data_IF_848683096056
#
_entry.id   IF_848683096056
#
_cell.length_a   1.000
_cell.length_b   1.000
_cell.length_c   1.000
_cell.angle_alpha   90.00
_cell.angle_beta   90.00
_cell.angle_gamma   90.00
#
_symmetry.space_group_name_H-M   'P 1'
#
loop_
_entity.id
_entity.type
_entity.pdbx_description
1 polymer ?
#
# COMPACT_ATOMS: atom_id res chain seq x y z
N UNK A 1 8.07 -19.19 7.03
CA UNK A 1 8.06 -19.33 5.70
C UNK A 1 8.74 -18.06 5.36
N UNK A 2 9.15 -17.68 4.22
CA UNK A 2 9.65 -16.64 4.32
C UNK A 2 8.54 -15.62 3.63
N UNK A 3 8.56 -14.63 3.11
CA UNK A 3 8.04 -13.47 3.06
C UNK A 3 7.51 -13.96 1.54
N UNK A 4 8.48 -13.88 0.91
CA UNK A 4 8.06 -14.02 -0.91
C UNK A 4 7.03 -14.87 -1.03
N UNK A 5 7.18 -16.30 -0.57
CA UNK A 5 5.74 -17.36 -0.49
C UNK A 5 4.56 -16.90 0.02
N UNK A 6 4.36 -16.42 0.98
CA UNK A 6 3.03 -15.67 1.72
C UNK A 6 2.76 -14.66 0.39
N UNK A 7 3.62 -13.49 -0.63
CA UNK A 7 3.30 -12.92 -0.91
C UNK A 7 3.05 -13.35 -2.14
N UNK A 8 3.49 -14.14 -2.46
CA UNK A 8 2.95 -14.83 -4.09
C UNK A 8 1.39 -15.23 -4.48
N UNK A 9 0.83 -16.16 -3.20
CA UNK A 9 0.53 -16.68 -2.61
C UNK A 9 -0.85 -15.91 -2.67
N UNK A 10 -0.31 -15.08 -1.77
CA UNK A 10 -1.58 -13.57 -1.78
C UNK A 10 -2.16 -13.14 -3.38
N UNK A 11 -1.24 -12.99 -4.34
CA UNK A 11 -0.78 -12.34 -5.38
C UNK A 11 -1.71 -13.43 -6.35
N UNK A 12 -1.37 -14.51 -5.97
CA UNK A 12 -2.26 -15.88 -6.77
C UNK A 12 -3.93 -15.52 -6.53
N UNK A 13 -3.90 -15.77 -5.25
CA UNK A 13 -5.26 -15.41 -4.70
C UNK A 13 -5.98 -14.29 -5.49
N UNK A 14 -5.61 -13.35 -5.95
CA UNK A 14 -6.17 -11.94 -6.00
C UNK A 14 -6.45 -12.32 -7.53
N UNK A 15 -5.46 -12.71 -8.55
CA UNK A 15 -5.59 -13.18 -9.69
C UNK A 15 -6.96 -14.20 -10.00
N UNK A 16 -6.71 -15.15 -9.06
CA UNK A 16 -7.80 -16.26 -9.63
C UNK A 16 -9.48 -15.80 -9.22
N UNK A 17 -9.41 -14.90 -8.29
CA UNK A 17 -10.69 -14.27 -7.69
C UNK A 17 -11.15 -12.84 -8.45
N UNK A 18 -10.31 -12.29 -9.00
CA UNK A 18 -10.53 -11.14 -9.73
C UNK A 18 -10.49 -9.94 -8.66
N UNK A 19 -10.09 -10.63 -7.10
CA UNK A 19 -10.25 -9.41 -6.36
C UNK A 19 -8.94 -9.05 -5.66
N UNK A 20 -8.87 -7.81 -5.44
CA UNK A 20 -7.59 -6.85 -5.30
C UNK A 20 -7.25 -6.78 -3.85
N UNK A 21 -8.61 -6.87 -3.37
CA UNK A 21 -8.85 -6.82 -1.81
C UNK A 21 -7.56 -7.03 -0.57
N UNK A 22 -7.23 -8.31 -0.77
CA UNK A 22 -5.94 -8.46 0.05
C UNK A 22 -4.82 -8.37 -0.09
N UNK A 23 -4.69 -7.42 -1.68
CA UNK A 23 -3.22 -7.06 -1.42
C UNK A 23 -2.45 -5.75 -0.82
N UNK A 24 -1.92 -6.06 -0.25
CA UNK A 24 -1.22 -4.65 0.44
C UNK A 24 -1.00 -3.03 -0.13
N UNK A 25 -1.19 -2.04 0.36
CA UNK A 25 -1.03 -1.09 0.11
C UNK A 25 0.22 -0.68 1.63
N UNK A 26 1.32 0.27 1.04
CA UNK A 26 2.13 0.72 2.07
C UNK A 26 2.38 1.82 2.20
N UNK A 27 2.27 2.66 3.13
CA UNK A 27 2.28 4.03 3.63
C UNK A 27 3.31 4.41 4.86
N UNK A 28 3.85 5.43 4.75
CA UNK A 28 4.80 5.74 5.48
C UNK A 28 4.07 6.16 6.60
N UNK A 29 4.94 4.81 7.95
CA UNK A 29 4.25 5.35 9.34
C UNK A 29 4.08 6.85 10.34
N UNK A 30 4.43 7.55 9.21
CA UNK A 30 4.26 8.99 9.74
C UNK A 30 2.13 9.21 9.90
N UNK A 31 1.72 8.03 8.74
CA UNK A 31 0.39 8.55 8.46
C UNK A 31 -0.35 8.75 9.87
N UNK A 32 0.33 7.62 10.86
CA UNK A 32 -0.04 7.36 12.22
C UNK A 32 -0.08 8.40 13.42
N UNK A 33 0.83 9.55 13.42
CA UNK A 33 1.02 10.45 13.65
C UNK A 33 0.21 11.41 14.39
N UNK A 34 -1.20 11.86 13.41
CA UNK A 34 -2.17 12.64 13.22
C UNK A 34 -3.20 12.02 14.26
N UNK A 35 -3.28 10.41 14.03
CA UNK A 35 -3.81 9.77 14.99
C UNK A 35 -3.65 10.01 16.50
N UNK A 36 -2.51 9.88 16.72
CA UNK A 36 -1.96 9.98 17.89
C UNK A 36 -2.25 11.20 18.63
N UNK A 37 -1.65 12.32 17.92
CA UNK A 37 -2.24 13.87 18.21
C UNK A 37 -3.73 13.63 18.99
N UNK A 38 -4.86 13.04 18.41
CA UNK A 38 -6.48 13.22 18.65
C UNK A 38 -5.85 12.12 19.63
N UNK A 39 -5.42 11.63 20.80
CA UNK A 39 -5.72 10.74 21.42
C UNK A 39 -6.00 9.04 21.10
N UNK A 40 -5.42 8.52 19.52
CA UNK A 40 -5.67 7.35 19.34
C UNK A 40 -4.56 6.52 20.34
N UNK A 41 -4.66 5.58 20.25
CA UNK A 41 -3.66 4.38 20.82
C UNK A 41 -2.96 3.96 19.87
N UNK A 42 -1.67 3.21 19.71
CA UNK A 42 -0.70 1.84 19.14
C UNK A 42 -0.92 0.79 20.25
N UNK A 43 -0.98 -0.41 19.93
CA UNK A 43 -0.88 -1.50 20.44
C UNK A 43 0.10 -2.49 19.47
N UNK A 44 1.46 -2.91 19.31
CA UNK A 44 2.04 -3.42 18.45
C UNK A 44 3.16 -4.26 18.80
N UNK A 45 3.42 -5.54 18.00
CA UNK A 45 4.79 -6.05 18.22
C UNK A 45 5.68 -5.50 17.12
N UNK A 46 6.83 -6.32 16.65
CA UNK A 46 8.02 -5.48 16.19
C UNK A 46 6.98 -5.81 14.27
N UNK A 47 6.46 -6.46 14.28
CA UNK A 47 5.98 -6.78 12.53
C UNK A 47 4.47 -6.27 12.93
N UNK A 48 3.56 -6.30 13.71
CA UNK A 48 2.04 -5.79 13.35
C UNK A 48 1.65 -4.99 14.17
N UNK A 49 1.02 -3.97 14.19
CA UNK A 49 0.42 -3.16 14.75
C UNK A 49 -1.20 -3.06 14.86
N UNK A 50 -1.94 -2.02 15.90
CA UNK A 50 -3.13 -1.98 15.74
C UNK A 50 -3.30 -0.96 16.34
N UNK A 51 -4.47 0.60 15.19
CA UNK A 51 -4.76 1.96 16.10
C UNK A 51 -6.09 1.30 16.48
N UNK A 52 -5.90 1.97 17.86
CA UNK A 52 -7.62 1.70 18.69
C UNK A 52 -7.84 3.68 18.56
N UNK A 53 -9.23 3.92 17.98
CA UNK A 53 -9.40 5.02 18.49
C UNK A 53 -10.95 4.43 19.05
N UNK A 54 -11.27 6.02 19.79
CA UNK A 54 -12.62 5.84 20.80
C UNK A 54 -13.97 6.39 19.81
N UNK A 55 -14.49 5.11 19.67
CA UNK A 55 -15.67 4.92 18.95
C UNK A 55 -15.56 4.74 17.70
N UNK A 56 -14.58 4.16 17.17
CA UNK A 56 -14.13 4.09 15.33
C UNK A 56 -13.59 2.42 15.74
N UNK A 57 -13.67 1.88 14.19
CA UNK A 57 -13.28 0.82 13.95
C UNK A 57 -11.80 0.67 14.14
N UNK A 58 -11.44 -0.37 14.69
CA UNK A 58 -9.97 -0.48 15.06
C UNK A 58 -9.10 -1.46 13.60
N UNK A 59 -7.74 -0.14 13.41
CA UNK A 59 -7.04 -0.66 12.14
C UNK A 59 -6.30 -1.65 12.10
N UNK A 60 -6.17 -2.51 11.48
CA UNK A 60 -4.72 -3.63 12.08
C UNK A 60 -3.82 -3.58 10.79
N UNK A 61 -2.27 -3.14 11.00
CA UNK A 61 -1.64 -3.38 10.09
C UNK A 61 -0.35 -4.10 10.02
N UNK A 62 0.70 -4.17 8.92
CA UNK A 62 1.73 -4.62 9.11
C UNK A 62 2.61 -3.26 9.40
N UNK A 63 4.16 -4.04 9.82
CA UNK A 63 5.12 -2.98 9.83
C UNK A 63 6.55 -3.84 9.20
N UNK A 64 6.88 -3.08 8.27
CA UNK A 64 8.63 -2.89 8.01
C UNK A 64 9.25 -1.96 7.78
N UNK A 65 10.47 -2.23 6.83
CA UNK A 65 11.53 -1.42 7.10
C UNK A 65 12.04 -0.55 8.48
N UNK A 66 11.94 -1.40 9.73
CA UNK A 66 12.10 -0.98 11.08
C UNK A 66 11.33 0.25 11.89
N UNK A 67 9.95 -0.08 11.44
CA UNK A 67 8.76 1.00 11.94
C UNK A 67 8.60 2.05 11.06
N UNK A 68 9.81 2.25 9.66
CA UNK A 68 9.43 3.19 8.97
C UNK A 68 8.10 3.43 7.68
N UNK A 69 7.96 2.13 7.54
CA UNK A 69 6.72 1.77 6.63
C UNK A 69 5.59 0.96 7.10
N UNK A 70 4.14 1.33 7.01
CA UNK A 70 3.07 0.43 7.43
C UNK A 70 2.44 -0.14 6.15
N UNK A 71 1.79 -1.22 6.44
CA UNK A 71 0.76 -1.49 5.62
C UNK A 71 -0.71 -2.17 5.57
N UNK A 72 -1.46 -1.94 5.20
CA UNK A 72 -2.65 -2.00 5.23
C UNK A 72 -3.45 -3.26 3.82
N UNK A 73 -4.13 -4.10 3.94
CA UNK A 73 -5.19 -4.41 2.65
C UNK A 73 -5.80 -3.41 1.75
N UNK A 74 -5.93 -3.48 0.72
CA UNK A 74 -6.54 -2.75 -0.32
C UNK A 74 -7.92 -2.57 0.12
N UNK A 75 -8.63 -3.23 0.65
CA UNK A 75 -10.01 -3.44 0.91
C UNK A 75 -10.43 -2.76 1.88
N UNK A 76 -9.29 -2.63 2.80
CA UNK A 76 -9.26 -1.91 4.36
C UNK A 76 -9.18 -0.61 4.25
N UNK A 77 -8.68 -0.16 3.24
CA UNK A 77 -8.99 1.51 2.81
C UNK A 77 -10.02 1.68 2.91
N UNK A 78 -11.44 1.17 2.27
CA UNK A 78 -12.72 1.48 1.32
C UNK A 78 -13.15 1.40 2.95
N UNK A 79 -13.11 0.47 3.61
CA UNK A 79 -14.24 -0.04 4.64
C UNK A 79 -13.50 0.71 5.89
N UNK A 80 -12.49 0.44 6.23
CA UNK A 80 -11.96 0.96 7.91
C UNK A 80 -11.57 2.48 7.74
N UNK A 81 -10.95 3.12 6.91
CA UNK A 81 -10.81 4.61 6.93
C UNK A 81 -11.58 5.11 6.48
N UNK A 82 -11.98 6.50 7.12
CA UNK A 82 -13.64 7.08 6.84
C UNK A 82 -13.20 7.91 5.62
N UNK A 83 -14.19 8.53 4.57
CA UNK A 83 -13.61 9.11 3.39
C UNK A 83 -13.36 10.66 3.91
N UNK A 84 -13.31 11.03 4.67
CA UNK A 84 -13.24 12.81 5.40
C UNK A 84 -10.90 12.48 5.29
N UNK A 85 -11.40 11.21 5.96
CA UNK A 85 -9.46 10.52 5.95
C UNK A 85 -8.90 10.04 4.91
N UNK A 86 -9.21 9.79 3.67
CA UNK A 86 -8.63 9.21 2.77
C UNK A 86 -7.60 9.97 2.23
N UNK A 87 -7.58 11.34 1.51
CA UNK A 87 -6.86 12.15 1.21
C UNK A 87 -5.22 12.07 2.42
N UNK A 88 -5.63 12.57 3.46
CA UNK A 88 -4.46 11.98 4.54
C UNK A 88 -3.85 10.98 4.38
N UNK A 89 -4.30 9.70 3.57
CA UNK A 89 -3.46 8.36 3.74
C UNK A 89 -2.94 8.28 2.54
N UNK A 90 -3.82 8.95 1.50
CA UNK A 90 -3.00 8.82 0.05
C UNK A 90 -1.36 9.63 0.07
N UNK A 91 -1.68 10.71 1.16
CA UNK A 91 -0.81 11.62 1.10
C UNK A 91 0.76 10.95 1.86
N UNK A 92 0.16 10.22 2.19
CA UNK A 92 1.95 9.24 3.16
C UNK A 92 1.94 7.65 1.73
N UNK A 93 1.23 8.01 0.62
CA UNK A 93 1.41 6.37 -0.03
C UNK A 93 2.42 6.42 -0.23
N UNK A 94 3.29 4.99 0.12
CA UNK A 94 4.44 4.61 -0.44
C UNK A 94 4.93 4.52 -1.75
N UNK A 95 4.94 4.88 -3.01
CA UNK A 95 4.68 4.14 -3.92
C UNK A 95 5.57 2.81 -4.40
N UNK A 96 5.38 1.52 -5.09
CA UNK A 96 6.10 0.28 -5.12
C UNK A 96 7.33 0.86 -6.16
N UNK A 97 8.38 0.18 -6.66
CA UNK A 97 9.46 0.26 -7.79
C UNK A 97 7.91 0.26 -8.48
N UNK A 98 7.74 1.22 -9.71
CA UNK A 98 7.31 1.81 -10.93
C UNK A 98 7.71 2.29 -11.56
N UNK A 99 7.50 1.89 -12.73
CA UNK A 99 7.48 3.15 -14.48
C UNK A 99 6.47 4.09 -14.31
N UNK A 100 7.36 5.42 -13.59
CA UNK A 100 6.07 6.94 -14.36
C UNK A 100 5.28 6.74 -15.06
N UNK A 101 6.33 6.67 -16.53
CA UNK A 101 5.75 6.67 -17.49
C UNK A 101 4.36 5.93 -18.08
N UNK A 102 4.46 4.70 -18.06
CA UNK A 102 3.56 3.71 -17.65
C UNK A 102 2.76 3.66 -17.08
N UNK A 103 2.47 4.49 -15.65
CA UNK A 103 1.23 4.70 -14.49
C UNK A 103 0.63 6.08 -15.33
N UNK A 104 1.46 7.52 -16.07
CA UNK A 104 0.87 8.03 -16.46
C UNK A 104 -0.43 7.58 -17.65
N UNK A 105 0.43 6.79 -19.02
CA UNK A 105 -0.56 5.98 -20.04
C UNK A 105 -1.39 5.19 -19.20
N UNK A 106 -1.42 4.62 -18.56
CA UNK A 106 -2.70 4.12 -17.47
C UNK A 106 -3.90 5.24 -17.29
N UNK A 107 -3.49 6.03 -16.65
CA UNK A 107 -4.45 7.07 -15.94
C UNK A 107 -4.71 7.99 -17.31
N UNK A 108 -4.08 8.44 -18.28
CA UNK A 108 -4.04 9.20 -19.81
C UNK A 108 -3.71 8.51 -20.56
N UNK A 109 -4.48 7.24 -21.02
CA UNK A 109 -4.41 6.79 -22.66
C UNK A 109 -3.93 7.72 -24.10
N UNK A 110 -3.03 7.53 -24.08
CA UNK A 110 -2.56 8.78 -25.47
C UNK A 110 -1.72 9.49 -25.18
N UNK A 111 -0.85 9.31 -23.83
CA UNK A 111 -0.17 10.32 -23.37
C UNK A 111 1.58 9.90 -24.31
N UNK A 112 1.56 11.39 -24.91
CA UNK A 112 2.85 10.89 -25.56
C UNK A 112 3.95 11.02 -24.45
N UNK A 113 4.82 10.05 -24.57
CA UNK A 113 6.34 10.32 -23.75
C UNK A 113 7.22 10.22 -24.95
N UNK A 114 8.37 10.91 -24.77
CA UNK A 114 9.48 11.10 -25.79
C UNK A 114 10.27 9.76 -24.95
N UNK A 115 10.53 8.52 -24.83
CA UNK A 115 11.23 7.87 -23.62
C UNK A 115 12.21 7.03 -24.61
N UNK A 116 12.98 7.62 -25.95
CA UNK A 116 13.61 6.90 -26.80
C UNK A 116 13.67 5.80 -27.91
N UNK A 117 14.23 5.46 -28.51
CA UNK A 117 14.08 4.05 -29.96
C UNK A 117 13.15 3.19 -28.81
N UNK A 118 12.64 2.42 -29.76
CA UNK A 118 11.87 0.61 -29.41
C UNK A 118 13.45 -0.06 -29.21
N UNK A 119 12.94 -0.64 -28.47
CA UNK A 119 14.65 -2.15 -28.75
C UNK A 119 14.15 -3.31 -27.86
N UNK A 120 14.42 -3.71 -28.56
CA UNK A 120 14.20 -5.50 -28.09
C UNK A 120 14.55 -6.16 -26.56
N UNK A 121 13.50 -6.74 -25.86
CA UNK A 121 14.12 -7.07 -24.43
C UNK A 121 15.57 -8.62 -24.66
N UNK A 122 16.38 -8.05 -24.48
CA UNK A 122 17.42 -9.08 -24.24
C UNK A 122 17.75 -9.49 -23.05
N UNK A 123 17.76 -10.68 -22.50
CA UNK A 123 17.94 -11.00 -21.09
C UNK A 123 19.72 -10.48 -20.78
N UNK A 124 20.32 -10.20 -19.86
CA UNK A 124 21.44 -10.56 -19.71
C UNK A 124 21.91 -11.69 -19.40
N UNK A 125 23.26 -12.34 -19.89
CA UNK A 125 23.37 -13.36 -19.93
C UNK A 125 23.71 -13.97 -18.92
#
# INVERSE_FOLDING_TARGET
MPTDHVWKRTVARAVSSGDASALPIHFSAAVLHRYLDRGAKILRTNTVGRLLQPGKAVIDFGIVEDDAVIHLRFGDIGSLIPESERDHWLDHLVAPTASRPYLQMTLQPGACHDDGELREWTPEA
#
